data_IF_937002645746
#
_entry.id   IF_937002645746
#
_cell.length_a   1.000
_cell.length_b   1.000
_cell.length_c   1.000
_cell.angle_alpha   90.00
_cell.angle_beta   90.00
_cell.angle_gamma   90.00
#
_symmetry.space_group_name_H-M   'P 1'
#
loop_
_entity.id
_entity.type
_entity.pdbx_description
1 polymer ?
#
# COMPACT_ATOMS: atom_id res chain seq x y z
N UNK A 1 -12.88 -18.39 14.21
CA UNK A 1 -11.88 -18.02 13.36
C UNK A 1 -12.20 -17.57 12.24
N UNK A 2 -13.59 -17.32 11.67
CA UNK A 2 -14.17 -16.73 10.36
C UNK A 2 -14.02 -15.11 10.80
N UNK A 3 -14.48 -14.71 12.26
CA UNK A 3 -14.68 -13.44 11.98
C UNK A 3 -13.08 -13.11 11.81
N UNK A 4 -11.89 -13.71 12.63
CA UNK A 4 -10.39 -12.95 12.65
C UNK A 4 -10.27 -13.00 10.96
N UNK A 5 -10.56 -13.79 10.45
CA UNK A 5 -10.30 -13.91 8.99
C UNK A 5 -11.24 -12.77 8.04
N UNK A 6 -12.16 -12.05 8.58
CA UNK A 6 -12.69 -11.60 8.06
C UNK A 6 -12.13 -10.00 8.70
N UNK A 7 -11.56 -9.64 9.95
CA UNK A 7 -11.05 -8.76 9.88
C UNK A 7 -10.06 -8.53 9.26
N UNK A 8 -8.89 -9.73 8.86
CA UNK A 8 -7.75 -9.35 8.74
C UNK A 8 -8.12 -9.06 7.09
N UNK A 9 -9.16 -9.51 6.73
CA UNK A 9 -9.50 -9.29 4.94
C UNK A 9 -9.94 -7.45 5.37
N UNK A 10 -10.23 -7.34 6.09
CA UNK A 10 -10.63 -5.65 6.09
C UNK A 10 -9.47 -4.98 6.15
N UNK A 11 -9.07 -5.41 7.07
CA UNK A 11 -7.78 -4.58 7.35
C UNK A 11 -6.73 -4.24 6.43
N UNK A 12 -6.58 -5.50 5.50
CA UNK A 12 -5.40 -5.55 3.83
C UNK A 12 -6.30 -4.46 3.07
N UNK A 13 -7.83 -4.75 2.99
CA UNK A 13 -8.69 -3.29 2.27
C UNK A 13 -8.38 -2.34 2.65
N UNK A 14 -8.46 -1.94 3.46
CA UNK A 14 -7.69 -0.20 4.19
C UNK A 14 -6.70 -0.30 3.82
N UNK A 15 -5.59 -1.28 4.53
CA UNK A 15 -4.13 -0.57 3.45
C UNK A 15 -3.93 -0.45 2.39
N UNK A 16 -4.73 -1.66 1.45
CA UNK A 16 -4.63 -1.32 0.09
C UNK A 16 -5.23 -0.02 -0.57
N UNK A 17 -6.22 1.01 0.19
CA UNK A 17 -6.49 2.20 -0.04
C UNK A 17 -5.49 3.11 0.42
N UNK A 18 -5.02 2.68 1.15
CA UNK A 18 -3.90 3.66 2.27
C UNK A 18 -2.92 3.70 0.62
N UNK A 19 -2.30 2.15 0.51
CA UNK A 19 -0.95 2.48 -0.73
C UNK A 19 -1.59 3.10 -1.61
N UNK A 20 -2.84 2.82 -1.98
CA UNK A 20 -3.45 4.20 -3.77
C UNK A 20 -2.93 5.18 -3.28
N UNK A 21 -3.57 5.41 -2.02
CA UNK A 21 -3.41 6.87 -1.93
C UNK A 21 -2.31 7.25 -1.94
N UNK A 22 -1.22 6.40 -1.34
CA UNK A 22 0.58 6.91 -1.11
C UNK A 22 0.98 6.91 -2.67
N UNK A 23 0.42 6.15 -3.36
CA UNK A 23 0.94 5.92 -4.68
C UNK A 23 0.50 7.36 -5.82
N UNK A 24 -0.44 7.94 -5.58
CA UNK A 24 -1.04 8.67 -6.19
C UNK A 24 -0.43 10.27 -5.77
N UNK A 25 -0.36 10.17 -4.44
CA UNK A 25 0.38 11.26 -3.88
C UNK A 25 2.21 11.46 -4.55
N UNK A 26 2.27 10.57 -4.23
CA UNK A 26 3.58 10.28 -4.74
C UNK A 26 3.93 10.53 -6.29
N UNK A 27 3.18 10.06 -7.23
CA UNK A 27 3.24 10.78 -8.43
C UNK A 27 2.58 12.00 -8.40
N UNK A 28 1.80 12.51 -7.80
CA UNK A 28 1.60 14.01 -8.07
C UNK A 28 2.53 14.93 -7.20
N UNK A 29 3.41 14.14 -6.58
CA UNK A 29 4.93 15.54 -6.32
C UNK A 29 5.61 15.34 -7.16
N UNK A 30 6.03 14.19 -8.03
CA UNK A 30 7.01 13.90 -9.04
C UNK A 30 6.39 14.53 -10.09
N UNK A 31 5.03 14.80 -10.45
CA UNK A 31 5.21 15.55 -11.37
C UNK A 31 4.66 16.87 -11.11
N UNK A 32 4.70 17.63 -9.97
CA UNK A 32 5.00 18.48 -9.47
C UNK A 32 3.18 19.40 -10.05
N UNK A 33 2.58 18.47 -9.87
CA UNK A 33 1.07 18.61 -9.63
C UNK A 33 0.78 19.70 -7.81
N UNK A 34 1.65 18.66 -7.32
CA UNK A 34 1.20 19.36 -6.22
C UNK A 34 2.29 20.01 -4.98
N UNK A 35 2.36 20.97 -4.23
CA UNK A 35 3.77 21.51 -3.76
C UNK A 35 3.62 21.27 -2.18
N UNK A 36 4.78 19.86 -2.23
CA UNK A 36 5.28 19.77 -0.90
C UNK A 36 5.72 20.93 0.67
N UNK A 37 5.83 22.04 -0.15
CA UNK A 37 5.82 23.12 1.20
C UNK A 37 4.18 23.80 1.89
N UNK A 38 3.38 23.16 1.13
CA UNK A 38 2.01 23.34 1.85
C UNK A 38 1.99 22.31 3.23
N UNK A 39 1.69 22.83 3.94
CA UNK A 39 1.68 22.22 5.24
C UNK A 39 0.90 20.99 5.43
N UNK A 40 -0.39 21.15 4.73
CA UNK A 40 -1.61 20.16 4.30
C UNK A 40 -0.54 18.95 3.59
N UNK A 41 -0.55 19.16 2.76
CA UNK A 41 0.31 18.47 2.29
C UNK A 41 1.27 17.44 2.57
N UNK A 42 2.02 17.91 3.04
CA UNK A 42 3.37 17.72 3.90
C UNK A 42 2.93 16.73 4.82
N UNK A 43 1.71 17.17 5.60
CA UNK A 43 1.39 16.25 7.11
C UNK A 43 0.50 15.08 6.26
N UNK A 44 0.23 14.88 5.53
CA UNK A 44 -0.45 13.69 4.68
C UNK A 44 0.51 13.12 4.67
N UNK A 45 1.70 13.51 3.38
CA UNK A 45 2.94 12.69 2.76
C UNK A 45 3.67 11.86 3.87
N UNK A 46 3.89 12.47 4.67
CA UNK A 46 4.44 12.19 5.79
C UNK A 46 3.91 11.05 7.02
N UNK A 47 2.03 10.94 6.57
CA UNK A 47 1.35 9.98 7.58
C UNK A 47 1.15 9.23 7.05
N UNK A 48 1.29 9.38 5.54
CA UNK A 48 0.95 8.24 4.84
C UNK A 48 2.52 7.16 4.53
N UNK A 49 3.53 7.92 4.60
CA UNK A 49 5.37 7.25 4.61
C UNK A 49 5.05 6.54 5.50
N UNK A 50 4.55 7.24 7.09
CA UNK A 50 4.82 6.18 8.33
C UNK A 50 4.34 5.13 8.04
N UNK A 51 3.15 5.14 7.51
CA UNK A 51 2.23 3.78 7.83
C UNK A 51 2.62 2.74 6.54
N UNK A 52 2.87 2.98 5.35
CA UNK A 52 3.72 2.22 4.19
C UNK A 52 5.15 2.08 4.25
N UNK A 53 5.64 2.56 4.22
CA UNK A 53 7.23 2.63 4.14
C UNK A 53 7.82 1.39 4.99
N UNK A 54 7.35 0.93 6.30
CA UNK A 54 7.68 -0.03 6.75
C UNK A 54 8.00 -1.52 5.97
N UNK A 55 6.12 -1.35 4.72
CA UNK A 55 6.34 -2.81 4.20
C UNK A 55 6.89 -2.26 2.49
N UNK A 56 7.07 -0.94 2.25
CA UNK A 56 7.32 -0.94 0.78
C UNK A 56 8.85 -0.67 0.99
N UNK A 57 9.75 -0.32 1.78
CA UNK A 57 11.31 -0.23 2.15
C UNK A 57 12.19 -1.31 1.70
N UNK A 58 11.70 -2.96 2.03
CA UNK A 58 12.38 -4.34 1.24
C UNK A 58 11.62 -4.20 0.34
N UNK A 59 10.61 -3.79 -0.45
CA UNK A 59 9.88 -3.84 -1.85
C UNK A 59 11.15 -2.84 -3.06
N UNK A 60 11.55 -1.98 -2.49
CA UNK A 60 11.75 -1.00 -3.27
C UNK A 60 13.39 -1.33 -3.23
N UNK A 61 14.05 -2.20 -2.50
CA UNK A 61 15.85 -2.44 -2.02
C UNK A 61 15.59 -3.45 -3.29
N UNK A 62 15.03 -4.35 -3.82
CA UNK A 62 15.01 -5.13 -4.56
C UNK A 62 14.24 -4.70 -6.15
N UNK A 63 14.08 -3.62 -6.18
CA UNK A 63 13.38 -3.11 -7.46
C UNK A 63 14.36 -2.46 -8.49
N UNK A 64 14.63 -1.94 -9.59
CA UNK A 64 15.52 -0.80 -10.01
C UNK A 64 14.92 0.06 -10.31
N UNK A 65 15.84 1.39 -10.26
CA UNK A 65 15.37 2.46 -10.28
C UNK A 65 14.96 2.98 -11.46
N UNK A 66 13.34 2.83 -11.39
CA UNK A 66 12.90 3.57 -12.88
C UNK A 66 12.45 4.91 -13.36
N UNK A 67 13.75 5.86 -12.99
CA UNK A 67 13.67 7.14 -13.48
C UNK A 67 12.50 7.65 -12.77
N UNK A 68 12.77 7.51 -11.50
CA UNK A 68 11.55 8.74 -10.47
C UNK A 68 10.73 8.29 -10.31
N UNK A 69 9.66 7.30 -11.01
CA UNK A 69 8.82 7.12 -10.43
C UNK A 69 8.62 5.50 -9.03
N UNK A 70 8.07 5.71 -7.83
CA UNK A 70 7.89 4.68 -7.62
C UNK A 70 6.67 3.69 -7.33
N UNK A 71 7.42 2.39 -8.42
CA UNK A 71 6.04 1.19 -8.69
C UNK A 71 5.58 0.26 -7.48
N UNK A 72 6.61 0.64 -6.19
CA UNK A 72 6.39 -0.41 -4.82
C UNK A 72 5.21 -0.15 -4.52
N UNK A 73 4.70 1.17 -4.11
CA UNK A 73 2.99 0.62 -4.04
C UNK A 73 2.31 -0.52 -4.97
N UNK A 74 2.63 -0.48 -6.10
CA UNK A 74 1.71 -1.12 -7.19
C UNK A 74 1.97 -2.41 -6.60
N UNK A 75 3.37 -2.76 -6.55
CA UNK A 75 4.22 -4.34 -6.16
C UNK A 75 3.34 -4.76 -4.81
N UNK A 76 3.33 -3.91 -3.89
CA UNK A 76 2.88 -4.02 -2.66
C UNK A 76 0.74 -4.77 -2.63
N UNK A 77 0.56 -3.63 -3.29
CA UNK A 77 -0.69 -4.12 -3.47
C UNK A 77 -1.46 -5.08 -4.39
N UNK A 78 -0.29 -5.53 -5.43
CA UNK A 78 -0.52 -6.99 -5.90
C UNK A 78 -0.09 -8.04 -4.85
N UNK A 79 0.85 -7.67 -4.44
CA UNK A 79 0.74 -9.03 -3.53
C UNK A 79 0.09 -9.12 -2.01
N UNK A 80 -0.44 -7.87 -1.89
CA UNK A 80 -2.11 -8.07 -0.84
C UNK A 80 -2.96 -8.41 -1.34
N UNK A 81 -3.04 -8.45 -2.73
CA UNK A 81 -4.70 -9.11 -3.30
C UNK A 81 -3.88 -9.95 -3.80
N UNK A 82 -3.08 -10.75 -3.25
CA UNK A 82 -2.75 -12.11 -3.90
C UNK A 82 -2.95 -13.02 -2.29
N UNK A 83 -2.25 -12.21 -1.24
CA UNK A 83 -3.14 -12.75 -0.08
C UNK A 83 -4.21 -13.00 0.21
N UNK A 84 -4.73 -12.01 -0.30
CA UNK A 84 -6.28 -11.71 0.26
C UNK A 84 -7.16 -13.45 -0.56
N UNK A 85 -6.51 -13.65 -2.03
CA UNK A 85 -7.44 -14.61 -2.74
C UNK A 85 -6.93 -15.82 -1.80
N UNK A 86 -5.47 -15.97 -1.62
CA UNK A 86 -5.13 -16.95 -1.02
C UNK A 86 -6.08 -17.53 0.29
N UNK A 87 -6.44 -16.39 1.41
CA UNK A 87 -7.04 -16.43 2.34
C UNK A 87 -8.36 -16.94 1.79
N UNK A 88 -9.18 -16.34 0.81
CA UNK A 88 -10.82 -16.91 0.29
C UNK A 88 -10.34 -18.04 -0.08
N UNK A 89 -9.88 -18.53 -1.26
CA UNK A 89 -10.05 -19.41 -1.45
C UNK A 89 -9.93 -21.13 -0.85
N UNK A 90 -8.32 -21.01 -0.23
CA UNK A 90 -7.33 -21.91 0.73
C UNK A 90 -7.83 -22.00 2.38
N UNK A 91 -7.74 -20.60 2.56
CA UNK A 91 -7.98 -20.94 4.49
C UNK A 91 -9.09 -20.80 4.86
N UNK A 92 -9.94 -19.81 3.90
CA UNK A 92 -11.70 -19.62 4.13
C UNK A 92 -12.27 -20.96 4.68
N UNK A 93 -12.76 -21.74 3.28
CA UNK A 93 -13.29 -22.87 3.10
C UNK A 93 -12.64 -23.69 4.23
N UNK A 94 -11.40 -23.62 5.00
CA UNK A 94 -11.37 -25.02 5.98
C UNK A 94 -11.57 -24.46 7.18
N UNK A 95 -12.61 -23.22 7.32
CA UNK A 95 -12.36 -22.26 8.46
C UNK A 95 -13.79 -22.11 8.76
N UNK A 96 -13.65 -22.71 9.67
CA UNK A 96 -15.35 -22.18 10.21
C UNK A 96 -16.02 -21.52 11.11
#
# INVERSE_FOLDING_TARGET
MRAVLDIVLIVLDLYVWLLIASAILSWLVAFNVVNTRNQFVAAVAEFLYRITEPLLAPIRSILPNLGGLDISPIILILIIMFLQRVITYYIYPSVF
#
